data_IF_815948784531
#
_entry.id   IF_815948784531
#
_cell.length_a   1.000
_cell.length_b   1.000
_cell.length_c   1.000
_cell.angle_alpha   90.00
_cell.angle_beta   90.00
_cell.angle_gamma   90.00
#
_symmetry.space_group_name_H-M   'P 1'
#
loop_
_entity.id
_entity.type
_entity.pdbx_description
1 polymer ?
#
# COMPACT_ATOMS: atom_id res chain seq x y z
N UNK A 1 52.38 -22.72 -75.23
CA UNK A 1 52.75 -22.82 -73.84
C UNK A 1 51.67 -21.67 -73.19
N UNK A 2 50.85 -22.54 -72.29
CA UNK A 2 50.39 -21.51 -70.73
C UNK A 2 49.54 -22.83 -70.19
N UNK A 3 49.84 -23.17 -69.03
CA UNK A 3 49.26 -24.62 -68.39
C UNK A 3 48.37 -23.92 -67.57
N UNK A 4 47.51 -24.38 -66.97
CA UNK A 4 46.71 -24.71 -65.76
C UNK A 4 47.22 -23.54 -64.64
N UNK A 5 45.65 -23.24 -63.94
CA UNK A 5 45.73 -23.97 -62.59
C UNK A 5 44.29 -22.94 -62.09
N UNK A 6 43.33 -23.64 -61.83
CA UNK A 6 41.93 -23.18 -60.74
C UNK A 6 42.11 -23.60 -59.42
N UNK A 7 42.40 -22.66 -58.64
CA UNK A 7 41.87 -22.67 -57.26
C UNK A 7 40.43 -22.93 -56.68
N UNK A 8 39.86 -23.11 -56.13
CA UNK A 8 38.56 -23.43 -55.50
C UNK A 8 38.67 -22.65 -54.11
N UNK A 9 37.38 -22.10 -54.22
CA UNK A 9 37.39 -21.14 -52.28
C UNK A 9 36.57 -22.08 -51.83
N UNK A 10 36.86 -22.59 -50.47
CA UNK A 10 35.65 -23.44 -49.49
C UNK A 10 34.93 -21.95 -48.74
N UNK A 11 33.56 -22.68 -48.69
CA UNK A 11 32.48 -21.70 -47.92
C UNK A 11 32.93 -22.12 -46.44
N UNK A 12 32.94 -20.94 -45.36
CA UNK A 12 32.52 -21.38 -44.13
C UNK A 12 31.20 -20.19 -43.83
N UNK A 13 30.51 -21.35 -43.27
CA UNK A 13 29.52 -21.50 -42.35
C UNK A 13 29.26 -20.93 -41.30
N UNK A 14 29.06 -20.13 -40.51
CA UNK A 14 29.20 -19.76 -39.42
C UNK A 14 27.64 -19.52 -38.66
N UNK A 15 26.54 -20.46 -38.37
CA UNK A 15 26.19 -20.47 -37.66
C UNK A 15 25.45 -19.83 -36.55
N UNK A 16 24.75 -18.72 -36.74
CA UNK A 16 24.46 -17.90 -35.27
C UNK A 16 23.56 -18.72 -34.66
N UNK A 17 23.46 -19.08 -33.78
CA UNK A 17 22.65 -19.35 -32.75
C UNK A 17 21.88 -17.99 -31.56
N UNK A 18 20.62 -17.16 -32.57
CA UNK A 18 20.01 -16.20 -31.60
C UNK A 18 19.28 -16.94 -30.89
N UNK A 19 19.41 -16.83 -29.37
CA UNK A 19 19.18 -17.43 -28.45
C UNK A 19 17.62 -16.68 -28.23
N UNK A 20 16.63 -16.76 -28.13
CA UNK A 20 15.24 -15.68 -28.08
C UNK A 20 15.56 -16.01 -26.34
N UNK A 21 15.69 -15.22 -25.82
CA UNK A 21 15.42 -14.93 -23.95
C UNK A 21 13.97 -14.11 -24.04
N UNK A 22 12.90 -15.37 -23.91
CA UNK A 22 11.70 -14.87 -23.34
C UNK A 22 11.28 -14.28 -21.94
N UNK A 23 11.34 -12.73 -22.13
CA UNK A 23 11.18 -11.96 -20.50
C UNK A 23 9.55 -12.14 -20.77
N UNK A 24 9.13 -12.56 -19.42
CA UNK A 24 7.98 -12.98 -19.24
C UNK A 24 7.35 -11.20 -19.06
N UNK A 25 6.33 -10.93 -20.26
CA UNK A 25 5.77 -9.81 -20.20
C UNK A 25 4.73 -10.04 -18.96
N UNK A 26 4.62 -9.10 -17.34
CA UNK A 26 4.09 -9.15 -16.60
C UNK A 26 2.27 -8.67 -17.33
N UNK A 27 1.34 -9.99 -17.35
CA UNK A 27 0.10 -9.58 -17.64
C UNK A 27 -0.64 -8.85 -17.04
N UNK A 28 -1.12 -7.33 -17.77
CA UNK A 28 -2.22 -6.20 -17.40
C UNK A 28 -2.96 -6.80 -16.93
N UNK A 29 -3.80 -6.86 -15.53
CA UNK A 29 -4.80 -6.91 -15.25
C UNK A 29 -6.06 -6.43 -16.74
N UNK A 30 -6.98 -7.37 -17.21
CA UNK A 30 -7.55 -6.46 -17.73
C UNK A 30 -8.34 -5.73 -16.75
N UNK A 31 -9.45 -4.77 -17.93
CA UNK A 31 -9.81 -3.61 -17.01
C UNK A 31 -11.27 -4.16 -15.93
N UNK A 32 -12.08 -5.03 -16.68
CA UNK A 32 -13.50 -5.44 -15.94
C UNK A 32 -12.67 -6.35 -14.50
N UNK A 33 -11.39 -7.00 -14.57
CA UNK A 33 -11.03 -7.58 -13.18
C UNK A 33 -10.68 -6.46 -12.16
N UNK A 34 -10.30 -5.11 -12.44
CA UNK A 34 -9.46 -3.95 -11.65
C UNK A 34 -11.25 -3.28 -10.95
N UNK A 35 -11.79 -3.02 -11.69
CA UNK A 35 -12.88 -2.82 -11.86
C UNK A 35 -13.73 -3.70 -10.11
N UNK A 36 -13.92 -4.93 -10.60
CA UNK A 36 -14.17 -5.97 -10.19
C UNK A 36 -13.67 -6.05 -8.59
N UNK A 37 -12.40 -5.69 -8.29
CA UNK A 37 -11.91 -5.73 -6.95
C UNK A 37 -12.80 -4.81 -5.74
N UNK A 38 -12.49 -3.47 -6.15
CA UNK A 38 -13.76 -2.63 -5.93
C UNK A 38 -15.21 -2.73 -5.42
N UNK A 39 -15.76 -3.23 -6.51
CA UNK A 39 -16.92 -3.90 -6.18
C UNK A 39 -17.17 -5.06 -5.36
N UNK A 40 -16.04 -6.16 -5.18
CA UNK A 40 -16.53 -7.45 -4.53
C UNK A 40 -15.96 -6.39 -2.66
N UNK A 41 -15.21 -5.55 -2.60
CA UNK A 41 -14.74 -5.32 -1.85
C UNK A 41 -15.91 -4.39 -0.90
N UNK A 42 -16.69 -3.66 -1.86
CA UNK A 42 -17.38 -2.98 -1.50
C UNK A 42 -18.60 -3.98 -0.73
N UNK A 43 -19.01 -4.99 -1.77
CA UNK A 43 -19.79 -5.97 -1.15
C UNK A 43 -19.76 -6.68 0.06
N UNK A 44 -18.46 -7.01 0.49
CA UNK A 44 -17.85 -7.43 1.56
C UNK A 44 -17.73 -6.19 2.93
N UNK A 45 -17.72 -5.24 2.95
CA UNK A 45 -17.82 -4.21 3.26
C UNK A 45 -18.80 -3.81 4.25
N UNK A 46 -20.35 -4.20 3.08
CA UNK A 46 -21.42 -3.83 3.55
C UNK A 46 -22.17 -5.21 4.40
N UNK A 47 -21.59 -6.14 3.80
CA UNK A 47 -21.86 -7.15 4.87
C UNK A 47 -21.61 -7.21 5.63
N UNK A 48 -20.08 -6.98 6.20
CA UNK A 48 -19.85 -7.10 7.35
C UNK A 48 -20.30 -5.43 8.33
N UNK A 49 -20.97 -4.94 7.62
CA UNK A 49 -21.34 -3.45 8.38
C UNK A 49 -22.02 -2.92 8.66
N UNK A 50 -23.34 -3.74 7.74
CA UNK A 50 -24.43 -3.28 7.39
C UNK A 50 -24.86 -2.12 6.76
N UNK A 51 -23.86 -0.93 6.18
CA UNK A 51 -23.99 -0.13 5.26
C UNK A 51 -24.70 -0.63 4.05
N UNK A 52 -25.93 -0.16 3.50
CA UNK A 52 -26.61 -0.49 2.18
C UNK A 52 -25.35 -0.44 1.14
N UNK A 53 -25.25 -2.06 0.47
CA UNK A 53 -24.23 -1.71 -0.72
C UNK A 53 -24.31 -0.65 -1.92
N UNK A 54 -25.71 -0.92 -1.85
CA UNK A 54 -25.78 0.56 -3.30
C UNK A 54 -25.12 1.87 -2.24
N UNK A 55 -25.11 2.04 -1.22
CA UNK A 55 -24.37 3.10 -0.48
C UNK A 55 -22.94 3.72 -0.81
N UNK A 56 -22.65 1.88 -0.85
CA UNK A 56 -20.83 1.72 -1.01
C UNK A 56 -21.06 1.98 -2.26
N UNK A 57 -21.10 1.14 -3.10
CA UNK A 57 -21.08 1.18 -4.65
C UNK A 57 -21.15 2.28 -5.64
N UNK A 58 -22.11 3.39 -4.84
CA UNK A 58 -22.19 4.30 -5.52
C UNK A 58 -21.12 5.88 -4.79
N UNK A 59 -20.83 5.39 -3.55
CA UNK A 59 -19.96 5.99 -3.49
C UNK A 59 -18.08 5.93 -3.96
N UNK A 60 -17.80 4.37 -4.08
CA UNK A 60 -16.67 4.08 -4.44
C UNK A 60 -16.57 5.03 -6.41
N UNK A 61 -18.14 4.77 -6.79
CA UNK A 61 -17.90 5.14 -8.34
C UNK A 61 -17.69 6.94 -8.44
N UNK A 62 -18.30 7.29 -6.70
CA UNK A 62 -18.08 8.58 -7.51
C UNK A 62 -16.80 9.32 -6.73
N UNK A 63 -16.35 8.34 -6.01
CA UNK A 63 -14.62 8.35 -5.75
C UNK A 63 -13.56 8.18 -6.87
N UNK A 64 -13.41 6.68 -7.05
CA UNK A 64 -12.76 6.46 -8.41
C UNK A 64 -13.30 5.77 -9.55
N UNK A 65 -14.57 6.02 -9.74
CA UNK A 65 -15.04 6.31 -11.38
C UNK A 65 -14.30 6.10 -12.54
N UNK A 66 -13.81 4.98 -13.31
CA UNK A 66 -13.30 5.07 -14.61
C UNK A 66 -13.91 4.23 -15.74
N UNK A 67 -14.11 5.48 -16.53
CA UNK A 67 -14.09 4.79 -18.24
C UNK A 67 -12.96 4.03 -18.57
N UNK A 68 -13.09 2.70 -18.74
CA UNK A 68 -12.53 1.33 -19.22
C UNK A 68 -12.81 1.09 -20.40
N UNK A 69 -12.83 1.05 -21.66
CA UNK A 69 -13.62 1.06 -22.93
C UNK A 69 -15.05 1.33 -23.04
N UNK A 70 -15.58 -0.39 -22.82
CA UNK A 70 -17.49 0.34 -22.60
C UNK A 70 -17.77 0.20 -21.63
N UNK A 71 -16.99 0.07 -20.16
CA UNK A 71 -17.01 0.08 -19.05
C UNK A 71 -17.01 1.47 -17.88
N UNK A 72 -18.02 1.75 -16.93
CA UNK A 72 -17.27 2.52 -15.81
C UNK A 72 -17.55 1.82 -15.00
N UNK A 73 -16.76 1.91 -13.87
CA UNK A 73 -16.92 1.15 -12.68
C UNK A 73 -15.72 2.08 -11.90
N UNK A 74 -15.71 1.54 -10.57
CA UNK A 74 -14.49 2.21 -9.56
C UNK A 74 -13.26 1.11 -9.64
N UNK A 75 -11.95 2.02 -9.52
CA UNK A 75 -11.05 1.78 -10.06
C UNK A 75 -10.51 2.03 -8.31
N UNK A 76 -9.36 0.55 -8.64
CA UNK A 76 -8.62 0.29 -7.42
C UNK A 76 -6.98 1.12 -7.23
N UNK A 77 -7.03 1.13 -8.28
CA UNK A 77 -5.16 1.89 -8.55
C UNK A 77 -5.01 3.27 -8.94
N UNK A 78 -5.81 4.64 -8.22
CA UNK A 78 -5.94 5.68 -8.08
C UNK A 78 -5.05 6.41 -7.11
N UNK A 79 -4.57 7.55 -7.39
CA UNK A 79 -3.84 8.27 -6.49
C UNK A 79 -5.24 10.18 -7.04
N UNK A 80 -5.55 10.74 -5.79
CA UNK A 80 -5.48 12.52 -5.98
C UNK A 80 -4.62 13.44 -5.69
N UNK A 81 -3.61 13.57 -6.14
CA UNK A 81 -2.87 14.01 -5.20
C UNK A 81 -3.31 16.51 -5.40
N UNK A 82 -3.88 16.76 -4.74
CA UNK A 82 -3.85 18.16 -4.26
C UNK A 82 -4.85 18.68 -5.59
N UNK A 83 -5.78 17.63 -6.34
CA UNK A 83 -7.31 17.59 -6.82
C UNK A 83 -6.90 17.39 -8.10
N UNK A 84 -5.13 16.45 -8.36
CA UNK A 84 -4.74 15.85 -9.57
C UNK A 84 -4.94 14.45 -9.73
N UNK A 85 -5.78 14.23 -10.22
CA UNK A 85 -5.81 12.28 -9.98
C UNK A 85 -5.14 12.15 -10.97
N UNK A 86 -4.91 10.61 -10.90
CA UNK A 86 -3.26 9.72 -11.59
C UNK A 86 -3.87 8.44 -11.53
N UNK A 87 -4.26 7.78 -12.73
CA UNK A 87 -5.37 5.64 -12.41
C UNK A 87 -3.21 5.41 -13.17
N UNK A 88 -3.54 4.29 -12.77
CA UNK A 88 -2.47 3.47 -13.18
C UNK A 88 -3.13 2.27 -12.90
N UNK A 89 -2.71 1.13 -14.06
CA UNK A 89 -2.61 -0.20 -14.61
C UNK A 89 -2.48 -1.34 -13.23
N UNK A 90 -1.49 -1.01 -12.09
CA UNK A 90 -1.01 -1.64 -11.34
C UNK A 90 -1.10 -1.40 -9.94
N UNK A 91 -1.48 -1.93 -9.27
CA UNK A 91 -1.26 -1.42 -7.53
C UNK A 91 0.11 -1.21 -7.06
N UNK A 92 1.04 -1.63 -7.75
CA UNK A 92 2.58 -1.86 -7.97
C UNK A 92 3.13 -0.30 -7.92
N UNK A 93 2.29 0.13 -9.09
CA UNK A 93 2.78 1.42 -9.80
C UNK A 93 1.81 2.71 -8.90
N UNK A 94 0.91 2.65 -8.17
CA UNK A 94 0.20 3.36 -7.52
C UNK A 94 0.82 3.22 -6.11
N UNK A 95 1.27 2.08 -5.84
CA UNK A 95 1.81 2.48 -4.19
C UNK A 95 2.94 3.13 -4.83
N UNK A 96 4.27 3.04 -5.60
CA UNK A 96 5.33 3.28 -5.85
C UNK A 96 5.19 4.95 -5.78
N UNK A 97 3.22 5.67 -6.13
CA UNK A 97 3.77 6.82 -6.40
C UNK A 97 2.95 7.53 -5.69
N UNK A 98 2.91 6.59 -4.44
CA UNK A 98 2.28 7.14 -3.29
C UNK A 98 3.42 7.61 -2.22
N UNK A 99 4.40 6.41 -1.87
CA UNK A 99 5.82 6.35 -1.86
C UNK A 99 6.78 7.90 -1.70
N UNK A 100 6.20 7.89 -3.17
CA UNK A 100 7.16 9.31 -4.01
C UNK A 100 6.75 10.07 -3.08
N UNK A 101 5.15 10.69 -3.30
CA UNK A 101 4.70 11.49 -2.74
C UNK A 101 4.72 11.74 -1.08
N UNK A 102 5.03 11.01 -0.42
CA UNK A 102 4.95 10.72 1.15
C UNK A 102 6.83 11.16 1.33
N UNK A 103 7.71 10.85 0.49
CA UNK A 103 8.77 10.96 0.47
C UNK A 103 9.61 12.64 0.12
N UNK A 104 8.53 13.16 -0.88
CA UNK A 104 8.75 14.79 -0.41
C UNK A 104 8.38 15.71 0.11
N UNK A 105 7.31 15.17 1.60
CA UNK A 105 6.78 15.75 2.78
C UNK A 105 5.40 15.93 1.96
N UNK A 106 4.97 15.33 1.20
CA UNK A 106 3.44 15.44 0.49
C UNK A 106 2.07 14.69 1.80
N UNK A 107 1.31 14.88 2.50
CA UNK A 107 0.58 13.81 2.96
C UNK A 107 -0.93 14.10 2.54
N UNK A 108 -1.19 15.50 1.90
CA UNK A 108 -2.74 15.67 1.63
C UNK A 108 -2.94 14.81 0.27
N UNK A 109 -3.12 13.16 0.24
CA UNK A 109 -3.59 13.00 -0.89
C UNK A 109 -4.84 11.29 -0.59
N UNK A 110 -5.25 11.60 -1.75
CA UNK A 110 -6.07 10.25 -1.63
C UNK A 110 -5.88 9.17 -2.74
N UNK A 111 -6.23 7.96 -1.68
CA UNK A 111 -6.23 6.54 -2.35
C UNK A 111 -7.02 5.64 -2.56
N UNK A 112 -6.91 4.73 -3.81
CA UNK A 112 -7.80 3.31 -3.76
C UNK A 112 -9.49 3.69 -4.08
N UNK A 113 -9.95 2.40 -4.02
CA UNK A 113 -11.63 2.59 -4.48
C UNK A 113 -12.42 3.55 -3.89
N UNK A 114 -12.06 3.86 -2.30
CA UNK A 114 -13.40 4.68 -2.24
C UNK A 114 -12.03 6.39 -1.70
N UNK A 115 -10.86 6.49 -2.39
CA UNK A 115 -10.37 7.64 -1.97
C UNK A 115 -10.22 8.14 -0.45
N UNK A 116 -9.56 7.62 0.36
CA UNK A 116 -9.50 7.83 1.64
C UNK A 116 -7.91 8.94 1.81
N UNK A 117 -8.20 9.90 2.32
CA UNK A 117 -7.09 10.81 2.42
C UNK A 117 -6.34 10.21 3.28
N UNK A 118 -4.92 10.56 3.30
CA UNK A 118 -3.75 9.73 3.65
C UNK A 118 -3.34 10.68 5.30
N UNK A 119 -3.91 12.25 5.06
CA UNK A 119 -3.37 13.00 5.88
C UNK A 119 -4.50 12.85 7.31
N UNK A 120 -5.57 12.71 6.81
CA UNK A 120 -6.93 12.73 7.82
C UNK A 120 -7.09 11.37 8.63
N UNK A 121 -6.39 10.38 7.56
CA UNK A 121 -6.99 8.86 7.52
C UNK A 121 -6.13 7.82 7.87
N UNK A 122 -4.50 8.26 7.49
CA UNK A 122 -3.77 7.39 7.48
C UNK A 122 -3.26 6.17 8.36
N UNK A 123 -3.66 6.68 10.03
CA UNK A 123 -3.23 6.46 10.77
C UNK A 123 -4.11 4.65 10.96
N UNK A 124 -5.07 5.22 10.51
CA UNK A 124 -5.81 3.84 10.61
C UNK A 124 -5.34 2.56 9.63
N UNK A 125 -4.36 2.67 9.13
CA UNK A 125 -3.90 1.86 7.98
C UNK A 125 -2.12 1.38 9.09
N UNK A 126 -1.91 0.54 8.59
CA UNK A 126 -0.43 0.15 9.18
C UNK A 126 0.47 0.52 8.40
N UNK A 127 -0.15 0.47 7.01
CA UNK A 127 0.98 0.86 5.48
C UNK A 127 0.19 1.53 4.56
N UNK A 128 0.80 2.59 3.60
CA UNK A 128 0.13 3.11 2.22
C UNK A 128 -0.43 1.60 1.02
N UNK A 129 0.66 0.24 1.55
CA UNK A 129 0.14 -0.75 1.20
C UNK A 129 -0.91 -1.51 1.45
N UNK A 130 -1.42 -1.64 2.78
CA UNK A 130 -2.80 -1.87 3.51
C UNK A 130 -3.82 -0.59 2.94
N UNK A 131 -3.40 0.58 2.92
CA UNK A 131 -4.61 1.61 2.31
C UNK A 131 -4.76 1.21 1.02
N UNK A 132 -4.42 0.94 0.46
CA UNK A 132 -4.16 0.43 -1.05
C UNK A 132 -4.72 -0.67 -1.41
N UNK A 133 -4.83 -1.51 -0.08
CA UNK A 133 -5.59 -2.70 -0.85
C UNK A 133 -7.11 -2.33 -0.73
N UNK A 134 -7.72 -2.92 -1.43
CA UNK A 134 -9.21 -2.82 -2.20
C UNK A 134 -9.57 -2.99 -1.16
N UNK A 135 -9.81 -4.21 -0.32
CA UNK A 135 -10.30 -4.65 0.92
C UNK A 135 -10.64 -3.75 2.42
N UNK A 136 -9.02 -3.75 2.81
CA UNK A 136 -8.94 -2.58 3.61
C UNK A 136 -9.51 -1.20 3.55
N UNK A 137 -9.17 -0.83 2.10
CA UNK A 137 -9.97 0.83 1.72
C UNK A 137 -11.54 0.83 2.37
N UNK A 138 -11.99 -0.52 1.29
CA UNK A 138 -13.63 -0.35 1.50
C UNK A 138 -14.33 -0.83 2.89
N UNK A 139 -13.39 -1.71 3.57
CA UNK A 139 -13.67 -1.45 5.11
C UNK A 139 -13.30 -0.56 5.96
N UNK A 140 -12.70 0.30 5.92
CA UNK A 140 -13.06 1.25 6.35
C UNK A 140 -13.43 2.77 6.04
N UNK A 141 -13.69 2.88 4.77
CA UNK A 141 -15.07 3.92 4.23
C UNK A 141 -16.47 2.97 4.66
N UNK A 142 -16.80 2.03 4.88
CA UNK A 142 -17.58 1.89 4.97
C UNK A 142 -17.95 2.13 6.96
N UNK A 143 -16.72 1.59 7.45
CA UNK A 143 -17.02 2.07 9.35
C UNK A 143 -17.26 3.55 9.40
N UNK A 144 -16.67 4.29 8.76
CA UNK A 144 -16.77 5.83 8.47
C UNK A 144 -18.06 6.53 8.09
N UNK A 145 -18.77 5.52 6.85
CA UNK A 145 -20.13 5.80 6.56
C UNK A 145 -21.00 5.62 7.59
N UNK A 146 -21.37 4.58 8.31
CA UNK A 146 -21.62 4.20 9.40
C UNK A 146 -21.22 5.13 10.39
N UNK A 147 -20.63 5.90 10.91
CA UNK A 147 -19.98 6.93 11.84
C UNK A 147 -20.94 7.85 11.16
N UNK A 148 -20.84 8.11 9.95
CA UNK A 148 -21.76 9.44 9.72
C UNK A 148 -23.22 9.29 9.62
N UNK A 149 -23.58 7.64 9.72
CA UNK A 149 -24.91 7.60 9.23
C UNK A 149 -25.82 8.12 10.55
N UNK A 150 -24.66 7.49 11.94
CA UNK A 150 -25.41 7.49 13.18
C UNK A 150 -25.02 9.21 13.28
N UNK A 151 -24.66 10.14 13.24
CA UNK A 151 -24.66 10.88 13.21
C UNK A 151 -26.10 11.90 12.71
N UNK A 152 -26.27 11.47 10.81
CA UNK A 152 -26.93 12.04 10.15
C UNK A 152 -28.47 11.40 10.38
N UNK A 153 -28.57 10.29 10.30
CA UNK A 153 -29.84 9.62 10.08
C UNK A 153 -30.36 9.17 8.67
N UNK A 154 -29.26 9.43 7.69
CA UNK A 154 -29.60 9.72 6.41
C UNK A 154 -28.46 9.78 5.67
N UNK A 155 -28.52 8.26 4.61
CA UNK A 155 -27.22 8.07 4.00
C UNK A 155 -26.90 8.96 2.89
N UNK A 156 -28.01 9.70 2.38
CA UNK A 156 -27.36 10.76 1.15
C UNK A 156 -26.52 12.01 1.84
N UNK A 157 -26.82 12.44 3.07
CA UNK A 157 -26.18 13.49 4.07
C UNK A 157 -25.02 13.08 4.40
N UNK A 158 -25.19 11.44 5.06
CA UNK A 158 -23.69 10.70 5.07
C UNK A 158 -22.43 11.06 4.39
N UNK A 159 -22.94 10.58 3.27
CA UNK A 159 -22.18 10.42 1.71
C UNK A 159 -21.94 11.92 1.41
N UNK A 160 -23.02 12.60 2.12
CA UNK A 160 -22.00 14.09 1.51
C UNK A 160 -20.93 14.69 2.41
N UNK A 161 -21.42 14.31 3.93
CA UNK A 161 -20.11 14.38 4.62
C UNK A 161 -19.00 13.40 4.78
N UNK A 162 -19.07 12.52 4.11
CA UNK A 162 -17.73 11.75 3.62
C UNK A 162 -16.89 12.45 2.87
N UNK A 163 -17.28 13.48 2.25
CA UNK A 163 -16.62 14.21 1.11
C UNK A 163 -15.78 15.54 1.96
N UNK A 164 -17.39 15.93 2.59
CA UNK A 164 -16.78 17.40 3.28
C UNK A 164 -17.81 17.51 4.09
N UNK A 165 -17.88 18.38 5.31
CA UNK A 165 -19.05 19.04 5.99
C UNK A 165 -19.48 20.42 5.92
N UNK A 166 -18.61 20.81 4.54
CA UNK A 166 -18.96 22.45 3.96
C UNK A 166 -19.97 21.89 2.98
N UNK A 167 -21.39 22.86 3.35
CA UNK A 167 -22.56 22.30 2.75
C UNK A 167 -22.38 22.61 1.21
N UNK A 168 -21.65 23.68 -0.01
CA UNK A 168 -22.16 23.81 -0.53
C UNK A 168 -20.79 22.67 -1.62
N UNK A 169 -19.63 21.97 -0.70
CA UNK A 169 -19.29 20.38 -0.96
C UNK A 169 -20.25 19.49 -1.29
N UNK A 170 -20.59 18.91 -0.09
CA UNK A 170 -21.45 18.33 0.12
C UNK A 170 -22.61 18.12 -0.50
N UNK A 171 -23.35 19.34 -0.88
CA UNK A 171 -24.34 19.20 -1.62
C UNK A 171 -24.13 18.89 -3.17
N UNK A 172 -22.93 19.11 -3.65
CA UNK A 172 -22.08 19.43 -4.80
C UNK A 172 -21.80 17.80 -5.41
N UNK A 173 -21.32 17.20 -3.76
CA UNK A 173 -21.02 15.45 -4.33
C UNK A 173 -22.44 14.53 -4.48
N UNK A 174 -23.65 15.04 -3.35
CA UNK A 174 -24.48 14.33 -3.03
C UNK A 174 -25.47 14.05 -4.55
N UNK A 175 -25.39 15.63 -5.32
CA UNK A 175 -25.95 15.12 -6.37
C UNK A 175 -24.95 14.00 -7.65
N UNK A 176 -24.02 14.15 -7.41
CA UNK A 176 -23.00 12.98 -8.39
C UNK A 176 -23.63 12.24 -7.53
N UNK A 177 -23.41 11.31 -6.08
CA UNK A 177 -23.74 10.71 -5.42
C UNK A 177 -25.13 9.77 -5.80
N UNK A 178 -26.07 10.53 -6.01
CA UNK A 178 -27.49 10.56 -6.39
C UNK A 178 -27.75 10.17 -7.38
N UNK A 179 -26.76 10.48 -8.57
CA UNK A 179 -26.98 9.99 -9.74
C UNK A 179 -25.92 8.72 -10.40
N UNK A 180 -25.31 8.30 -9.48
CA UNK A 180 -24.50 6.71 -9.49
C UNK A 180 -25.51 6.16 -8.66
N UNK A 181 -26.28 6.09 -7.05
CA UNK A 181 -26.95 5.71 -6.96
C UNK A 181 -28.18 5.00 -7.87
N UNK A 182 -28.95 5.87 -8.64
CA UNK A 182 -30.22 5.74 -9.72
C UNK A 182 -29.33 4.91 -10.74
N UNK A 183 -28.80 4.89 -11.11
CA UNK A 183 -27.91 3.89 -12.24
C UNK A 183 -27.70 2.75 -11.91
N UNK A 184 -27.53 2.77 -10.43
CA UNK A 184 -27.82 1.18 -9.89
C UNK A 184 -28.77 0.87 -9.69
N UNK A 185 -30.00 1.16 -10.23
CA UNK A 185 -31.70 0.82 -10.37
C UNK A 185 -32.09 -0.08 -8.72
N UNK A 186 -31.64 0.78 -8.03
CA UNK A 186 -31.66 -0.08 -6.32
C UNK A 186 -33.28 0.60 -6.21
N UNK A 187 -33.89 0.28 -5.37
CA UNK A 187 -35.19 1.33 -4.36
C UNK A 187 -34.55 1.89 -3.85
N UNK A 188 -36.04 2.79 -2.83
CA UNK A 188 -35.39 3.40 -1.78
C UNK A 188 -34.70 3.11 -0.53
N UNK A 189 -33.22 3.64 -0.29
CA UNK A 189 -32.08 3.49 0.90
C UNK A 189 -33.08 3.33 1.82
N UNK A 190 -32.85 2.36 2.89
CA UNK A 190 -33.04 1.55 3.89
C UNK A 190 -32.49 3.22 5.08
N UNK A 191 -33.82 3.97 5.71
CA UNK A 191 -33.97 4.65 6.77
C UNK A 191 -33.53 4.20 8.42
N UNK A 192 -33.83 2.67 8.20
CA UNK A 192 -33.92 2.11 9.49
C UNK A 192 -32.47 1.84 10.49
N UNK A 193 -32.21 1.89 11.63
CA UNK A 193 -31.23 2.07 12.10
C UNK A 193 -30.04 0.82 11.64
N UNK A 194 -28.70 0.34 11.60
CA UNK A 194 -28.10 -0.31 11.11
C UNK A 194 -28.26 -1.05 12.36
N UNK A 195 -27.40 -2.71 11.92
CA UNK A 195 -27.20 -3.67 13.26
C UNK A 195 -26.50 -3.21 13.57
N UNK A 196 -26.26 -3.68 15.28
CA UNK A 196 -25.10 -3.44 15.80
C UNK A 196 -23.66 -4.48 15.32
N UNK A 197 -22.48 -3.39 14.98
CA UNK A 197 -21.42 -4.50 14.59
C UNK A 197 -21.53 -5.55 15.20
N UNK A 198 -20.53 -7.13 14.62
CA UNK A 198 -19.97 -7.82 15.65
C UNK A 198 -19.02 -7.05 16.03
N UNK A 199 -18.37 -7.00 17.31
CA UNK A 199 -17.79 -6.88 18.23
C UNK A 199 -15.86 -7.34 17.50
N UNK A 200 -15.84 -6.90 16.15
CA UNK A 200 -14.30 -7.63 15.82
C UNK A 200 -13.58 -6.35 15.38
N UNK A 201 -12.81 -5.25 16.19
CA UNK A 201 -11.86 -4.83 15.80
C UNK A 201 -10.75 -5.74 15.69
N UNK A 202 -9.63 -6.00 14.92
CA UNK A 202 -8.08 -6.87 15.08
C UNK A 202 -7.76 -5.45 16.01
N UNK A 203 -7.58 -6.17 17.39
CA UNK A 203 -6.99 -5.53 18.40
C UNK A 203 -5.46 -5.98 17.63
N UNK A 204 -4.60 -4.71 16.83
CA UNK A 204 -3.23 -5.90 16.68
C UNK A 204 -2.78 -6.66 18.54
N UNK A 205 -3.23 -7.80 18.30
CA UNK A 205 -2.32 -8.53 19.62
C UNK A 205 -1.32 -8.02 19.11
N UNK A 206 -0.33 -7.28 19.41
CA UNK A 206 1.17 -7.80 19.98
C UNK A 206 1.06 -9.30 20.13
N UNK A 207 1.78 -10.03 19.27
CA UNK A 207 2.29 -11.28 19.68
C UNK A 207 3.25 -11.19 20.64
N UNK A 208 3.62 -11.72 21.25
CA UNK A 208 4.93 -12.50 21.92
C UNK A 208 5.94 -11.64 21.51
N UNK A 209 6.97 -10.57 21.76
CA UNK A 209 7.75 -10.04 21.06
C UNK A 209 8.96 -11.41 21.25
N UNK A 210 9.21 -11.79 19.77
CA UNK A 210 9.98 -12.95 19.78
C UNK A 210 11.56 -12.36 20.11
N UNK A 211 11.59 -10.81 20.41
CA UNK A 211 13.14 -10.45 20.81
C UNK A 211 13.15 -10.08 21.77
N UNK A 212 14.18 -11.11 22.85
CA UNK A 212 14.01 -10.73 23.93
C UNK A 212 14.95 -9.28 24.08
N UNK A 213 15.76 -8.45 23.40
CA UNK A 213 16.75 -7.93 23.66
C UNK A 213 16.51 -6.21 23.44
N UNK A 214 14.63 -5.84 23.42
CA UNK A 214 14.63 -4.99 23.46
C UNK A 214 13.24 -4.81 24.24
N UNK A 215 13.38 -4.55 25.58
CA UNK A 215 12.84 -4.22 26.49
C UNK A 215 12.88 -2.87 26.66
N UNK A 216 11.63 -2.07 26.70
CA UNK A 216 11.91 -0.86 27.16
C UNK A 216 11.55 -1.10 28.54
N UNK A 217 12.14 -0.91 29.41
CA UNK A 217 12.19 -1.13 31.29
C UNK A 217 12.94 -2.25 31.77
N UNK A 218 14.07 -2.03 32.45
CA UNK A 218 14.45 -2.68 33.16
C UNK A 218 16.23 -2.72 33.33
N UNK A 219 16.90 -2.08 34.73
CA UNK A 219 17.79 -1.91 34.62
C UNK A 219 19.45 -1.37 34.26
N UNK A 220 20.00 -0.51 34.96
CA UNK A 220 20.93 0.26 34.47
C UNK A 220 22.14 -0.74 34.04
N UNK A 221 22.91 -0.59 32.60
CA UNK A 221 24.19 -1.41 32.38
C UNK A 221 25.35 -0.66 33.41
N UNK A 222 25.58 -1.61 34.40
CA UNK A 222 27.37 -1.56 34.53
C UNK A 222 28.37 -1.46 33.46
N UNK A 223 28.92 -0.46 33.35
CA UNK A 223 30.06 -0.57 32.41
C UNK A 223 30.95 -1.01 33.46
N UNK A 224 31.44 -2.36 33.02
CA UNK A 224 32.41 -3.21 33.63
C UNK A 224 33.46 -2.95 32.95
N UNK A 225 34.60 -2.03 33.66
CA UNK A 225 36.23 -1.83 33.17
C UNK A 225 36.94 -2.62 33.00
N UNK A 226 37.71 -3.08 31.93
CA UNK A 226 38.31 -3.92 31.57
C UNK A 226 39.86 -3.55 32.09
N UNK A 227 40.32 -3.85 33.19
CA UNK A 227 41.22 -3.87 33.64
C UNK A 227 42.15 -5.23 33.82
N UNK A 228 42.81 -5.71 32.97
CA UNK A 228 43.51 -7.46 33.16
C UNK A 228 44.22 -7.70 34.17
N UNK A 229 43.61 -8.31 34.93
CA UNK A 229 44.25 -9.32 36.19
C UNK A 229 45.12 -10.70 35.51
N UNK A 230 46.06 -10.14 35.99
CA UNK A 230 47.44 -11.42 35.13
C UNK A 230 47.22 -12.52 36.01
N UNK A 231 47.67 -13.87 35.93
CA UNK A 231 47.80 -14.82 36.63
C UNK A 231 49.26 -14.84 36.80
N UNK A 232 49.26 -14.96 38.12
CA UNK A 232 51.25 -14.93 38.72
C UNK A 232 51.20 -16.52 38.73
N UNK A 233 52.39 -17.03 38.65
CA UNK A 233 53.58 -17.89 38.19
C UNK A 233 53.18 -19.37 37.57
N UNK A 234 54.26 -19.67 37.06
CA UNK A 234 55.45 -20.04 37.17
C UNK A 234 56.63 -20.34 35.92
N UNK A 235 57.60 -19.75 35.32
CA UNK A 235 59.19 -20.27 35.76
C UNK A 235 59.06 -21.45 35.00
N UNK A 236 60.09 -21.96 33.38
CA UNK A 236 60.65 -22.42 33.36
C UNK A 236 61.60 -21.59 32.37
N UNK A 237 62.80 -21.34 31.97
CA UNK A 237 64.30 -21.33 31.27
C UNK A 237 63.64 -20.01 30.41
N UNK A 238 65.13 -19.65 29.86
CA UNK A 238 66.58 -18.98 29.99
C UNK A 238 66.67 -18.02 29.24
N UNK A 239 67.96 -17.35 29.73
CA UNK A 239 69.08 -16.80 28.69
C UNK A 239 68.69 -15.49 28.13
N UNK A 240 69.48 -14.57 28.05
CA UNK A 240 70.24 -13.30 27.41
C UNK A 240 69.23 -12.32 26.74
N UNK A 241 69.64 -10.87 28.03
CA UNK A 241 70.61 -9.95 27.22
C UNK A 241 70.40 -9.34 26.54
N UNK A 242 70.27 -7.83 26.62
CA UNK A 242 71.16 -7.26 25.78
C UNK A 242 70.11 -5.30 25.37
N UNK A 243 70.49 -4.48 26.68
CA UNK A 243 71.27 -3.13 26.64
C UNK A 243 69.56 -2.30 25.58
N UNK A 244 69.13 -1.34 26.39
CA UNK A 244 69.22 0.38 26.23
C UNK A 244 69.74 1.09 25.90
N UNK A 245 68.92 1.91 25.29
CA UNK A 245 69.81 3.60 24.86
C UNK A 245 68.43 4.45 24.56
N UNK A 246 68.42 5.35 26.07
CA UNK A 246 68.23 6.96 25.65
C UNK A 246 66.88 7.53 25.20
N UNK A 247 65.95 8.10 26.14
CA UNK A 247 66.17 9.36 26.92
C UNK A 247 66.07 11.19 26.38
N UNK A 248 65.49 11.47 27.48
CA UNK A 248 65.51 12.97 27.66
C UNK A 248 63.98 13.87 26.35
N UNK A 249 63.69 14.74 27.07
CA UNK A 249 63.25 15.19 28.14
C UNK A 249 62.71 16.05 28.67
#
# INVERSE_FOLDING_TARGET
MVKSWAARLRRWALAGLAGCVLVPVAGQAAPGAAQGLCEQAARRAADATGVPLPVLLAVSLTESGRKTGARFGPWPWVLNIAGTGAFFDTRAAALARAQATLARGETSFDMGCFQINYRWHGDAFTSLDQMLDPGANAMYAARFLRELFAETGDWSVAAGHYHSRTPVHADRYRKVFHRHLAALGTGPLPSAPLAALPAQAPAATRGPNLFPLLQPGGAPVSMGSLVPTRPAGSGLFDGRAGRSMWGGG
#
